data_IF_009493866111
#
_entry.id   IF_009493866111
#
_cell.length_a   1.000
_cell.length_b   1.000
_cell.length_c   1.000
_cell.angle_alpha   90.00
_cell.angle_beta   90.00
_cell.angle_gamma   90.00
#
_symmetry.space_group_name_H-M   'P 1'
#
loop_
_entity.id
_entity.type
_entity.pdbx_description
1 polymer ?
#
# COMPACT_ATOMS: atom_id res chain seq x y z
N UNK A 1 -21.57 19.00 9.38
CA UNK A 1 -20.60 17.95 10.32
C UNK A 1 -19.30 18.32 9.11
N UNK A 2 -18.25 18.12 9.47
CA UNK A 2 -17.11 18.40 8.78
C UNK A 2 -16.63 17.15 8.03
N UNK A 3 -16.48 17.23 6.89
CA UNK A 3 -16.61 16.76 5.75
C UNK A 3 -15.02 15.78 6.09
N UNK A 4 -14.29 16.45 6.57
CA UNK A 4 -13.01 15.98 6.57
C UNK A 4 -12.49 14.74 7.81
N UNK A 5 -13.62 13.90 8.84
CA UNK A 5 -13.43 13.47 9.81
C UNK A 5 -13.11 11.70 9.23
N UNK A 6 -14.02 12.16 8.22
CA UNK A 6 -14.37 10.58 7.07
C UNK A 6 -13.77 10.07 6.41
N UNK A 7 -12.27 10.71 5.93
CA UNK A 7 -11.39 11.03 4.74
C UNK A 7 -10.15 10.14 5.28
N UNK A 8 -9.60 8.94 4.96
CA UNK A 8 -8.25 8.50 5.23
C UNK A 8 -7.48 8.04 3.82
N UNK A 9 -6.28 8.24 4.31
CA UNK A 9 -5.41 7.97 3.07
C UNK A 9 -4.29 7.48 3.35
N UNK A 10 -4.07 6.38 2.48
CA UNK A 10 -2.76 5.36 3.27
C UNK A 10 -1.80 5.86 2.03
N UNK A 11 -0.81 6.54 1.99
CA UNK A 11 -0.01 7.11 1.13
C UNK A 11 1.02 6.07 1.22
N UNK A 12 1.91 5.44 -0.42
CA UNK A 12 2.84 4.75 -0.07
C UNK A 12 3.93 4.48 -1.28
N UNK A 13 4.99 4.84 -1.18
CA UNK A 13 6.26 4.79 -2.16
C UNK A 13 6.14 3.25 -2.71
N UNK A 14 6.65 2.36 -1.59
CA UNK A 14 7.01 0.79 -1.86
C UNK A 14 5.71 -0.02 -2.61
N UNK A 15 5.32 -0.56 -3.83
CA UNK A 15 4.56 -1.56 -4.15
C UNK A 15 5.28 -2.76 -2.97
N UNK A 16 4.09 -3.51 -2.85
CA UNK A 16 4.09 -5.05 -2.10
C UNK A 16 4.38 -5.10 -0.57
N UNK A 17 4.36 -4.07 -0.42
CA UNK A 17 4.20 -3.72 1.24
C UNK A 17 3.17 -4.19 2.28
N UNK A 18 2.25 -4.88 1.62
CA UNK A 18 0.77 -5.28 2.37
C UNK A 18 -0.46 -4.64 2.08
N UNK A 19 -0.31 -3.02 1.30
CA UNK A 19 -1.96 -2.38 1.57
C UNK A 19 -2.91 -3.23 0.74
N UNK A 20 -2.72 -3.62 0.09
CA UNK A 20 -3.58 -5.15 -0.53
C UNK A 20 -4.74 -5.80 0.31
N UNK A 21 -3.32 -6.69 1.28
CA UNK A 21 -3.99 -6.80 2.78
C UNK A 21 -4.69 -6.44 3.48
N UNK A 22 -3.90 -5.32 3.52
CA UNK A 22 -4.06 -4.42 4.79
C UNK A 22 -5.42 -4.29 4.35
N UNK A 23 -5.84 -3.91 3.04
CA UNK A 23 -7.76 -3.41 2.74
C UNK A 23 -8.64 -4.44 2.99
N UNK A 24 -7.56 -6.29 3.19
CA UNK A 24 -9.00 -6.92 3.61
C UNK A 24 -8.86 -7.45 5.04
N UNK A 25 -8.06 -6.72 5.72
CA UNK A 25 -7.86 -6.95 6.97
C UNK A 25 -9.12 -5.75 7.95
N UNK A 26 -9.24 -4.48 6.98
CA UNK A 26 -10.08 -3.55 7.25
C UNK A 26 -11.37 -4.00 6.81
N UNK A 27 -11.55 -4.34 6.08
CA UNK A 27 -13.09 -4.97 5.48
C UNK A 27 -13.65 -6.10 6.74
N UNK A 28 -12.51 -7.24 7.03
CA UNK A 28 -12.91 -7.58 7.97
C UNK A 28 -13.10 -7.01 9.63
N UNK A 29 -12.16 -6.45 9.93
CA UNK A 29 -12.31 -5.41 10.71
C UNK A 29 -13.73 -4.21 11.26
N UNK A 30 -14.25 -3.91 9.88
CA UNK A 30 -15.29 -2.91 9.92
C UNK A 30 -16.16 -3.97 9.53
N UNK A 31 -16.48 -5.13 9.31
CA UNK A 31 -17.98 -6.36 9.23
C UNK A 31 -17.70 -6.48 10.83
N UNK A 32 -16.65 -6.71 11.57
CA UNK A 32 -17.36 -7.08 13.30
C UNK A 32 -17.57 -6.04 14.06
N UNK A 33 -17.01 -4.99 13.53
CA UNK A 33 -17.76 -3.58 14.29
C UNK A 33 -18.64 -3.39 14.12
N UNK A 34 -19.27 -2.94 12.87
CA UNK A 34 -20.05 -2.43 12.12
C UNK A 34 -20.89 -3.56 11.18
N UNK A 35 -21.85 -4.44 11.80
CA UNK A 35 -22.04 -5.59 10.82
C UNK A 35 -23.25 -4.92 10.22
N UNK A 36 -23.94 -3.91 10.28
CA UNK A 36 -24.53 -3.52 9.20
C UNK A 36 -24.70 -2.53 8.46
N UNK A 37 -22.90 -2.12 8.02
CA UNK A 37 -22.19 -1.21 7.26
C UNK A 37 -22.59 -2.04 5.89
N UNK A 38 -22.61 -1.12 4.97
CA UNK A 38 -22.30 -1.65 3.36
C UNK A 38 -21.02 -1.21 3.27
N UNK A 39 -19.98 -2.27 2.60
CA UNK A 39 -18.58 -1.50 2.06
C UNK A 39 -18.49 -1.69 0.39
N UNK A 40 -18.05 -0.98 -0.26
CA UNK A 40 -17.51 -0.88 -1.55
C UNK A 40 -16.18 -0.52 -1.30
N UNK A 41 -15.49 -2.00 -2.58
CA UNK A 41 -14.34 -1.96 -2.50
C UNK A 41 -14.03 -1.50 -4.06
N UNK A 42 -13.35 0.03 -4.68
CA UNK A 42 -12.93 -0.10 -5.46
C UNK A 42 -11.70 -0.83 -5.87
N UNK A 43 -11.29 -0.91 -7.33
CA UNK A 43 -9.99 -1.76 -7.54
C UNK A 43 -9.77 -1.81 -8.87
N UNK A 44 -9.05 -1.37 -9.81
CA UNK A 44 -9.30 -1.34 -10.96
C UNK A 44 -9.99 -1.10 -12.03
N UNK A 45 -10.91 -0.07 -11.85
CA UNK A 45 -11.99 0.03 -12.72
C UNK A 45 -13.15 -0.79 -12.37
N UNK A 46 -13.06 -1.76 -11.17
CA UNK A 46 -14.43 -2.14 -10.93
C UNK A 46 -14.54 -1.95 -9.27
N UNK A 47 -16.17 -2.21 -8.94
CA UNK A 47 -16.29 -1.87 -7.62
C UNK A 47 -17.49 -2.99 -7.25
N UNK A 48 -16.85 -3.70 -5.60
CA UNK A 48 -17.66 -4.64 -5.40
C UNK A 48 -18.69 -3.76 -4.12
N UNK A 49 -19.58 -4.38 -3.91
CA UNK A 49 -20.44 -3.88 -2.88
C UNK A 49 -20.58 -5.04 -1.95
N UNK A 50 -20.86 -4.95 -0.98
CA UNK A 50 -20.77 -6.02 -0.10
C UNK A 50 -22.14 -5.49 1.25
N UNK A 51 -22.99 -6.51 0.81
CA UNK A 51 -24.20 -5.80 1.89
C UNK A 51 -23.95 -7.10 3.67
N UNK A 52 -24.76 -6.52 4.49
CA UNK A 52 -25.04 -6.92 5.75
C UNK A 52 -25.35 -8.46 5.70
N UNK A 53 -26.12 -9.06 4.55
CA UNK A 53 -27.05 -10.44 4.24
C UNK A 53 -25.79 -11.11 3.52
N UNK A 54 -24.73 -10.66 3.21
CA UNK A 54 -24.12 -11.49 2.74
C UNK A 54 -23.58 -11.43 1.29
N UNK A 55 -24.90 -10.58 0.41
CA UNK A 55 -24.75 -10.18 -0.92
C UNK A 55 -23.82 -9.73 -1.48
N UNK A 56 -23.38 -9.78 -2.46
CA UNK A 56 -22.30 -9.26 -3.14
C UNK A 56 -22.85 -9.01 -4.90
N UNK A 57 -22.76 -7.53 -4.85
CA UNK A 57 -22.91 -6.83 -6.12
C UNK A 57 -21.46 -5.85 -6.67
N UNK A 58 -21.44 -6.40 -8.39
CA UNK A 58 -19.98 -5.57 -9.25
C UNK A 58 -20.99 -5.10 -9.44
N UNK A 59 -20.55 -3.84 -9.79
CA UNK A 59 -20.68 -2.53 -10.86
C UNK A 59 -19.29 -2.29 -11.45
N UNK A 60 -19.33 -1.02 -12.86
CA UNK A 60 -18.40 -0.58 -13.28
C UNK A 60 -17.97 0.14 -12.64
N UNK A 61 -16.99 0.39 -11.99
CA UNK A 61 -16.21 1.74 -11.25
C UNK A 61 -17.02 2.79 -10.25
N UNK A 62 -18.09 2.97 -10.57
CA UNK A 62 -19.29 3.69 -9.92
C UNK A 62 -19.17 3.19 -8.35
N UNK A 63 -19.53 3.97 -7.19
CA UNK A 63 -19.98 3.68 -5.81
C UNK A 63 -21.28 4.21 -6.13
N UNK A 64 -22.57 3.13 -6.03
CA UNK A 64 -23.45 3.90 -5.89
C UNK A 64 -24.04 4.79 -4.74
N UNK A 65 -24.93 6.12 -4.83
CA UNK A 65 -25.64 6.92 -4.17
C UNK A 65 -25.88 6.13 -2.44
N UNK A 66 -26.41 5.71 -2.82
CA UNK A 66 -27.09 4.56 -1.05
C UNK A 66 -26.11 3.93 -0.59
N UNK A 67 -24.79 3.96 -1.58
CA UNK A 67 -23.62 3.87 -0.17
C UNK A 67 -22.81 5.07 0.24
N UNK A 68 -22.53 5.81 -0.87
CA UNK A 68 -22.24 6.92 -0.48
C UNK A 68 -22.56 8.37 -0.27
N UNK A 69 -24.09 7.89 0.27
CA UNK A 69 -24.74 9.15 0.70
C UNK A 69 -25.03 8.64 2.21
N UNK A 70 -24.52 7.60 2.93
CA UNK A 70 -24.66 7.36 4.30
C UNK A 70 -23.11 7.11 4.96
N UNK A 71 -22.50 8.10 6.30
CA UNK A 71 -22.07 8.33 7.27
C UNK A 71 -21.38 6.88 7.97
N UNK A 72 -22.57 5.92 7.49
CA UNK A 72 -22.37 4.43 8.08
C UNK A 72 -21.47 3.60 7.54
N UNK A 73 -21.99 3.76 6.04
CA UNK A 73 -21.09 2.86 5.09
C UNK A 73 -19.73 3.44 4.71
N UNK A 74 -18.88 2.32 4.08
CA UNK A 74 -17.57 2.14 3.85
C UNK A 74 -17.19 2.44 2.18
N UNK A 75 -16.07 3.30 1.88
CA UNK A 75 -15.94 3.10 0.39
C UNK A 75 -14.23 2.36 0.80
N UNK A 76 -13.52 1.95 0.26
CA UNK A 76 -12.25 1.32 0.24
C UNK A 76 -11.96 1.26 -1.28
N UNK A 77 -11.47 2.62 -1.67
CA UNK A 77 -10.45 2.54 -2.89
C UNK A 77 -9.02 1.74 -3.18
N UNK A 78 -8.35 1.03 -3.74
CA UNK A 78 -6.96 0.81 -3.70
C UNK A 78 -6.75 0.80 -5.10
N UNK A 79 -5.91 1.22 -5.59
CA UNK A 79 -5.29 1.65 -6.62
C UNK A 79 -6.01 3.44 -7.51
N UNK A 80 -6.93 3.21 -7.13
CA UNK A 80 -8.03 4.18 -7.58
C UNK A 80 -8.51 5.32 -7.13
N UNK A 81 -8.91 6.43 -7.69
CA UNK A 81 -9.33 7.38 -7.02
C UNK A 81 -10.82 7.55 -7.35
N UNK A 82 -11.69 7.80 -6.39
CA UNK A 82 -12.94 8.42 -6.87
C UNK A 82 -12.86 9.74 -7.39
N UNK A 83 -13.94 9.65 -8.17
CA UNK A 83 -14.04 11.12 -9.37
C UNK A 83 -14.96 11.70 -8.43
N UNK A 84 -16.00 11.67 -7.57
CA UNK A 84 -16.91 12.30 -6.51
C UNK A 84 -16.13 12.67 -5.32
N UNK A 85 -16.20 14.09 -5.16
CA UNK A 85 -15.56 15.01 -4.54
C UNK A 85 -16.81 15.23 -2.98
N UNK A 86 -17.63 14.63 -3.26
CA UNK A 86 -19.41 14.66 -2.45
C UNK A 86 -19.52 13.79 -1.53
N UNK A 87 -18.40 12.53 -1.29
CA UNK A 87 -18.75 11.51 -0.59
C UNK A 87 -19.05 11.95 0.93
N UNK A 88 -19.98 11.50 1.35
CA UNK A 88 -20.97 11.64 2.96
C UNK A 88 -20.58 10.29 3.67
N UNK A 89 -19.99 9.23 2.76
CA UNK A 89 -19.58 7.94 3.41
C UNK A 89 -18.10 8.04 4.45
N UNK A 90 -17.86 6.77 4.81
CA UNK A 90 -16.46 6.93 5.49
C UNK A 90 -15.41 6.10 4.08
N UNK A 91 -14.22 6.83 3.87
CA UNK A 91 -13.52 6.67 2.63
C UNK A 91 -11.98 6.05 2.84
N UNK A 92 -11.10 5.65 2.58
CA UNK A 92 -10.75 4.97 2.73
C UNK A 92 -9.56 4.69 1.48
N UNK A 93 -8.94 5.95 1.37
CA UNK A 93 -7.93 5.67 0.49
C UNK A 93 -6.85 5.22 0.10
N UNK A 94 -6.19 3.97 -0.89
CA UNK A 94 -5.08 3.22 -0.33
C UNK A 94 -4.18 3.12 -1.75
N UNK A 95 -3.34 4.49 -2.02
CA UNK A 95 -2.75 4.88 -3.02
C UNK A 95 -1.47 5.20 -2.83
N UNK A 96 -0.83 5.46 -4.25
CA UNK A 96 1.17 5.86 -3.96
C UNK A 96 0.95 6.99 -4.16
N UNK A 97 1.51 8.44 -3.68
CA UNK A 97 1.69 9.40 -3.57
C UNK A 97 2.60 9.72 -5.62
N UNK A 98 2.82 8.98 -5.92
CA UNK A 98 3.02 9.20 -7.88
C UNK A 98 1.61 9.09 -8.69
N UNK A 99 0.41 8.37 -7.89
CA UNK A 99 -0.41 8.18 -8.78
C UNK A 99 -0.96 10.09 -9.63
N UNK A 100 -1.50 9.78 -10.58
CA UNK A 100 -2.33 11.14 -11.04
C UNK A 100 -3.41 11.41 -10.27
N UNK A 101 -3.61 12.83 -10.00
CA UNK A 101 -4.77 13.09 -8.94
C UNK A 101 -4.32 12.68 -7.28
N UNK A 102 -3.07 12.78 -7.08
CA UNK A 102 -2.92 12.35 -5.23
C UNK A 102 -3.14 13.80 -4.93
N UNK A 103 -2.47 14.57 -5.38
CA UNK A 103 -2.45 16.13 -4.93
C UNK A 103 -3.93 16.48 -5.11
N UNK A 104 -4.53 16.64 -5.94
CA UNK A 104 -6.40 16.89 -5.67
C UNK A 104 -6.59 16.34 -4.14
N UNK A 105 -6.50 14.97 -4.15
CA UNK A 105 -7.70 13.88 -3.05
C UNK A 105 -6.63 14.70 -1.70
N UNK A 106 -5.35 14.76 -1.58
CA UNK A 106 -4.80 15.40 -0.28
C UNK A 106 -5.02 17.02 0.09
N UNK A 107 -5.69 17.39 -0.87
CA UNK A 107 -6.42 18.67 -0.83
C UNK A 107 -7.60 18.48 0.14
N UNK A 108 -7.97 17.66 -0.07
CA UNK A 108 -9.33 17.59 0.15
C UNK A 108 -9.44 17.06 2.03
N UNK A 109 -8.78 17.24 2.27
CA UNK A 109 -8.62 16.60 3.73
C UNK A 109 -7.98 15.69 4.68
N UNK A 110 -7.70 14.48 3.69
CA UNK A 110 -7.89 13.16 3.76
C UNK A 110 -6.25 13.10 4.91
N UNK A 111 -6.78 12.33 6.20
CA UNK A 111 -5.64 12.16 6.98
C UNK A 111 -4.76 10.99 6.62
N UNK A 112 -3.64 11.82 6.50
CA UNK A 112 -2.59 10.83 5.63
C UNK A 112 -1.73 9.57 6.68
N UNK A 113 -1.90 8.59 6.21
CA UNK A 113 -1.15 7.90 6.53
C UNK A 113 -0.16 6.99 6.39
N UNK A 114 0.85 6.55 6.33
CA UNK A 114 1.98 6.11 5.34
C UNK A 114 2.23 4.54 6.19
N UNK A 115 2.50 3.31 5.63
CA UNK A 115 2.34 1.86 6.22
C UNK A 115 4.10 1.40 5.52
N UNK A 116 5.07 1.75 7.10
CA UNK A 116 6.59 1.46 7.19
C UNK A 116 6.89 0.04 6.29
N UNK A 117 8.03 0.31 5.96
CA UNK A 117 8.97 -0.90 5.31
C UNK A 117 8.70 -1.85 6.62
N UNK A 118 8.84 -3.24 6.05
CA UNK A 118 9.02 -4.33 7.74
C UNK A 118 10.38 -4.54 7.82
N UNK A 119 10.33 -4.81 9.17
CA UNK A 119 11.44 -5.15 9.66
C UNK A 119 12.18 -6.71 9.46
N UNK A 120 13.65 -7.64 9.65
CA UNK A 120 13.57 -8.11 9.58
C UNK A 120 12.60 -9.37 10.93
N UNK A 121 12.08 -8.84 12.15
CA UNK A 121 11.67 -9.91 12.87
C UNK A 121 9.92 -9.49 12.07
N UNK A 122 9.50 -8.67 11.63
CA UNK A 122 8.23 -8.48 11.00
C UNK A 122 7.78 -9.79 9.30
N UNK A 123 9.12 -9.40 9.47
CA UNK A 123 9.23 -10.96 8.09
C UNK A 123 9.62 -12.38 8.39
N UNK A 124 10.30 -12.00 9.44
CA UNK A 124 10.56 -13.81 10.52
C UNK A 124 9.35 -14.24 10.67
N UNK A 125 8.26 -13.50 11.22
CA UNK A 125 6.92 -14.22 11.85
C UNK A 125 6.36 -14.32 10.58
N UNK A 126 6.10 -14.00 9.97
CA UNK A 126 5.53 -14.04 8.32
C UNK A 126 6.06 -14.95 7.35
N UNK A 127 7.13 -15.69 7.33
CA UNK A 127 8.17 -16.63 7.02
C UNK A 127 7.82 -17.70 7.45
N UNK A 128 7.87 -17.64 9.23
CA UNK A 128 7.44 -18.86 9.95
C UNK A 128 6.05 -19.47 9.40
N UNK A 129 4.96 -18.42 9.74
CA UNK A 129 3.64 -18.96 9.66
C UNK A 129 3.41 -19.59 7.88
N UNK A 130 3.84 -19.15 7.10
CA UNK A 130 3.30 -19.05 5.69
C UNK A 130 4.20 -19.55 4.94
N UNK A 131 5.62 -19.07 4.77
CA UNK A 131 6.15 -19.33 3.57
C UNK A 131 7.71 -20.41 3.86
N UNK A 132 7.77 -21.33 5.40
CA UNK A 132 8.48 -21.89 5.38
C UNK A 132 8.13 -23.11 5.21
N UNK A 133 6.65 -23.66 4.89
CA UNK A 133 6.85 -25.22 3.66
C UNK A 133 6.75 -24.72 2.35
N UNK A 134 7.32 -23.95 2.13
CA UNK A 134 7.18 -23.44 0.56
C UNK A 134 8.76 -23.98 0.02
N UNK A 135 9.73 -24.60 0.97
CA UNK A 135 11.03 -24.75 1.01
C UNK A 135 11.68 -23.47 0.52
N UNK A 136 11.64 -22.48 0.96
CA UNK A 136 12.09 -21.08 1.05
C UNK A 136 12.99 -21.56 1.72
N UNK A 137 14.38 -21.17 1.62
CA UNK A 137 15.54 -20.88 3.41
C UNK A 137 15.08 -19.16 3.68
N UNK A 138 15.62 -19.73 4.82
CA UNK A 138 15.64 -18.07 5.60
C UNK A 138 16.73 -17.32 5.37
N UNK A 139 18.00 -17.81 4.99
CA UNK A 139 19.36 -17.44 4.78
C UNK A 139 19.22 -16.90 3.05
N UNK A 140 18.33 -17.02 2.24
CA UNK A 140 17.60 -16.38 1.21
C UNK A 140 16.72 -15.06 1.08
N UNK A 141 15.81 -15.12 2.44
CA UNK A 141 14.97 -13.78 3.03
C UNK A 141 16.21 -12.73 3.73
N UNK A 142 16.78 -13.17 4.55
CA UNK A 142 17.92 -12.64 4.65
C UNK A 142 18.81 -11.90 3.65
N UNK A 143 19.21 -12.88 3.13
CA UNK A 143 20.30 -12.06 1.66
C UNK A 143 19.19 -11.21 0.48
N UNK A 144 18.03 -11.70 0.63
CA UNK A 144 17.12 -10.44 -0.19
C UNK A 144 16.67 -9.48 0.64
N UNK A 145 16.69 -8.95 1.89
CA UNK A 145 16.37 -8.57 2.73
C UNK A 145 17.86 -6.77 2.81
N UNK A 146 18.58 -7.90 3.01
CA UNK A 146 20.03 -6.77 2.49
C UNK A 146 20.27 -5.68 1.04
N UNK A 147 19.36 -6.82 0.36
CA UNK A 147 19.33 -5.99 -0.91
C UNK A 147 18.44 -5.26 -1.64
N UNK A 148 16.92 -5.40 -1.23
CA UNK A 148 15.85 -5.31 -1.46
C UNK A 148 15.15 -4.18 -0.52
N UNK A 149 15.31 -4.55 1.08
CA UNK A 149 15.12 -3.96 2.08
C UNK A 149 13.64 -4.50 2.63
N UNK A 150 13.13 -4.02 3.25
CA UNK A 150 11.74 -4.59 4.03
C UNK A 150 10.55 -4.56 3.74
N UNK A 151 10.50 -5.47 2.23
CA UNK A 151 9.45 -5.21 1.20
C UNK A 151 8.93 -6.69 0.91
N UNK A 152 8.23 -7.12 1.81
CA UNK A 152 7.90 -8.70 1.75
C UNK A 152 7.67 -9.32 0.41
N UNK A 153 6.99 -8.41 -0.50
CA UNK A 153 6.69 -9.01 -2.02
C UNK A 153 8.31 -9.49 -2.85
N UNK A 154 9.09 -8.89 -2.71
CA UNK A 154 10.49 -8.66 -3.12
C UNK A 154 11.48 -9.89 -1.84
N UNK A 155 11.03 -9.51 -1.01
CA UNK A 155 12.02 -10.87 0.30
C UNK A 155 11.30 -11.63 0.46
N UNK A 156 10.31 -12.17 -0.09
CA UNK A 156 9.47 -13.54 0.64
C UNK A 156 8.70 -14.06 -0.77
N UNK A 157 7.80 -13.25 -1.91
CA UNK A 157 7.43 -14.21 -2.66
C UNK A 157 8.05 -13.94 -3.67
N UNK A 158 8.93 -13.47 -4.42
CA UNK A 158 10.03 -13.47 -5.48
C UNK A 158 11.33 -13.65 -5.28
N UNK A 159 11.60 -14.37 -4.26
CA UNK A 159 13.04 -14.66 -4.28
C UNK A 159 13.43 -15.94 -5.30
N UNK A 160 12.63 -16.07 -5.72
CA UNK A 160 13.15 -17.21 -6.70
C UNK A 160 12.21 -17.29 -7.94
N UNK A 161 12.28 -15.82 -8.21
CA UNK A 161 11.14 -15.32 -9.48
C UNK A 161 12.44 -15.00 -10.49
N UNK A 162 13.25 -15.88 -11.58
CA UNK A 162 13.91 -15.37 -12.47
C UNK A 162 14.08 -13.69 -12.93
N UNK A 163 12.15 -13.94 -13.86
CA UNK A 163 11.53 -12.79 -14.24
C UNK A 163 11.62 -11.17 -13.30
N UNK A 164 11.77 -11.44 -12.56
CA UNK A 164 11.11 -10.68 -11.28
C UNK A 164 13.23 -9.91 -10.82
N UNK A 165 13.85 -10.92 -10.70
CA UNK A 165 15.09 -11.16 -10.67
C UNK A 165 16.09 -9.90 -11.42
N UNK A 166 15.45 -10.42 -12.52
CA UNK A 166 15.88 -9.94 -13.84
C UNK A 166 15.66 -8.60 -14.19
N UNK A 167 14.26 -8.04 -13.63
CA UNK A 167 13.69 -6.35 -13.62
C UNK A 167 13.98 -5.72 -12.75
N UNK A 168 14.58 -5.90 -11.77
CA UNK A 168 15.07 -5.25 -10.28
C UNK A 168 16.41 -5.02 -10.95
N UNK A 169 17.11 -6.21 -11.21
CA UNK A 169 18.82 -5.99 -11.46
C UNK A 169 18.44 -4.70 -12.59
N UNK A 170 18.29 -5.00 -14.01
CA UNK A 170 18.14 -4.11 -14.74
C UNK A 170 17.69 -2.56 -14.43
N UNK A 171 16.59 -2.11 -13.57
CA UNK A 171 16.35 -1.28 -12.83
C UNK A 171 17.38 -0.79 -12.06
N UNK A 172 18.30 -1.61 -11.60
CA UNK A 172 19.34 -1.13 -10.50
C UNK A 172 20.33 -0.81 -11.23
N UNK A 173 20.86 -1.25 -12.21
CA UNK A 173 22.42 -0.94 -12.75
C UNK A 173 21.77 0.27 -13.59
N UNK A 174 20.62 0.30 -14.20
CA UNK A 174 20.28 1.23 -15.17
C UNK A 174 20.21 2.72 -14.00
N UNK A 175 20.23 2.92 -12.99
CA UNK A 175 20.61 3.96 -11.57
C UNK A 175 21.49 3.68 -11.21
N UNK A 176 22.36 3.29 -11.20
CA UNK A 176 23.59 2.77 -10.79
C UNK A 176 23.59 2.52 -9.30
N UNK A 177 22.68 1.90 -8.81
CA UNK A 177 22.84 1.57 -7.35
C UNK A 177 23.59 0.99 -6.74
N UNK A 178 24.45 0.29 -7.51
CA UNK A 178 25.41 -0.55 -6.95
C UNK A 178 27.19 0.43 -6.35
N UNK A 179 27.09 1.66 -7.61
CA UNK A 179 28.02 2.39 -6.80
C UNK A 179 27.42 3.60 -5.99
N UNK A 180 26.06 4.07 -5.88
CA UNK A 180 25.84 4.74 -4.32
C UNK A 180 25.79 3.85 -3.06
N UNK A 181 25.24 2.06 -3.24
CA UNK A 181 25.76 2.16 -1.98
C UNK A 181 27.23 1.25 -1.85
N UNK A 182 28.41 1.22 -2.65
CA UNK A 182 29.36 1.43 -2.58
C UNK A 182 30.05 2.44 -1.93
N UNK A 183 29.34 3.40 -2.07
CA UNK A 183 29.36 5.28 -1.61
C UNK A 183 28.98 5.28 -0.20
N UNK A 184 28.31 4.85 -0.07
CA UNK A 184 27.48 5.00 1.23
C UNK A 184 27.71 3.64 2.44
N UNK A 185 28.21 2.06 1.86
CA UNK A 185 29.01 1.44 3.23
C UNK A 185 30.88 2.06 2.70
N UNK A 186 31.24 2.55 2.03
CA UNK A 186 32.71 3.31 2.30
C UNK A 186 32.77 4.64 3.02
N UNK A 187 31.74 4.80 3.86
CA UNK A 187 31.28 5.70 4.47
C UNK A 187 32.22 7.45 4.14
N UNK A 188 32.54 7.11 2.65
CA UNK A 188 33.13 8.74 2.28
C UNK A 188 31.74 9.48 2.38
N UNK A 189 30.81 9.58 2.44
CA UNK A 189 29.64 10.51 2.64
C UNK A 189 29.89 11.54 3.83
N UNK A 190 30.95 12.30 4.52
CA UNK A 190 30.84 13.48 5.08
C UNK A 190 30.39 14.46 3.93
N UNK A 191 29.07 14.70 4.07
CA UNK A 191 28.81 15.68 3.39
C UNK A 191 29.37 17.45 3.62
N UNK A 192 30.38 17.77 3.00
CA UNK A 192 30.36 18.99 2.79
C UNK A 192 29.11 19.96 2.40
N UNK A 193 28.49 20.52 3.30
CA UNK A 193 27.77 21.63 3.15
C UNK A 193 28.47 22.21 2.32
N UNK A 194 28.35 23.08 1.52
CA UNK A 194 29.08 24.36 1.26
C UNK A 194 28.73 25.56 1.91
N UNK A 195 30.08 25.81 2.90
CA UNK A 195 29.53 27.41 4.07
C UNK A 195 30.27 28.25 2.83
N UNK A 196 28.80 28.74 2.20
CA UNK A 196 28.34 30.42 1.69
C UNK A 196 26.94 30.38 0.75
N UNK A 197 25.93 30.72 0.93
CA UNK A 197 25.74 31.68 0.80
C UNK A 197 24.93 32.89 1.87
N UNK A 198 24.98 34.02 1.91
CA UNK A 198 24.72 35.06 3.46
C UNK A 198 23.00 35.37 3.23
#
# INVERSE_FOLDING_TARGET
>A
MSTTENLYMMANIFLGIGKTFFTFFMFVKIRMTQPNAIIARMYRGKTLIFYPDGTVYRSSGEVPSKVSENAENWVIADAVLPEDEGMYCRTVLVTSPKMAGYGRHRKQGFQERSMPVWDLEELGKVYTQVYKASGLAWEDVESSFELWGGIPRTTLRFINDDAWERTLRTAFTANRMEECMKLLRSGVGRYLIPASTR
#
